data_IF_783822018530
#
_entry.id   IF_783822018530
#
_cell.length_a   1.000
_cell.length_b   1.000
_cell.length_c   1.000
_cell.angle_alpha   90.00
_cell.angle_beta   90.00
_cell.angle_gamma   90.00
#
_symmetry.space_group_name_H-M   'P 1'
#
loop_
_entity.id
_entity.type
_entity.pdbx_description
1 polymer ?
#
# COMPACT_ATOMS: atom_id res chain seq x y z
N UNK A 1 -19.01 4.34 15.97
CA UNK A 1 -17.54 4.79 15.02
C UNK A 1 -16.76 3.58 15.55
N UNK A 2 -16.25 2.84 16.82
CA UNK A 2 -15.60 1.78 16.81
C UNK A 2 -15.35 0.37 16.60
N UNK A 3 -17.11 0.19 15.78
CA UNK A 3 -17.09 -1.10 15.23
C UNK A 3 -17.20 -0.92 13.90
N UNK A 4 -17.06 0.50 13.12
CA UNK A 4 -16.27 0.75 11.64
C UNK A 4 -15.37 0.20 11.87
N UNK A 5 -14.38 1.05 12.57
CA UNK A 5 -13.02 0.97 13.03
C UNK A 5 -12.33 -0.42 12.79
N UNK A 6 -13.45 -1.31 13.99
CA UNK A 6 -13.21 -2.58 14.21
C UNK A 6 -13.35 -3.64 12.81
N UNK A 7 -14.20 -3.02 11.95
CA UNK A 7 -14.50 -4.04 10.65
C UNK A 7 -13.13 -3.55 9.85
N UNK A 8 -12.59 -2.53 9.79
CA UNK A 8 -11.39 -1.76 8.91
C UNK A 8 -10.12 -2.60 9.09
N UNK A 9 -9.92 -2.88 10.38
CA UNK A 9 -9.26 -4.11 11.15
C UNK A 9 -9.41 -5.63 10.58
N UNK A 10 -11.20 -6.16 10.64
CA UNK A 10 -11.16 -7.34 9.95
C UNK A 10 -10.53 -7.42 8.65
N UNK A 11 -11.50 -6.45 7.60
CA UNK A 11 -10.75 -6.33 6.02
C UNK A 11 -9.50 -5.87 5.72
N UNK A 12 -8.51 -5.28 6.71
CA UNK A 12 -7.31 -5.49 6.28
C UNK A 12 -6.50 -6.58 6.53
N UNK A 13 -7.16 -7.75 7.82
CA UNK A 13 -6.40 -9.00 8.21
C UNK A 13 -7.09 -10.25 6.58
N UNK A 14 -8.19 -9.67 6.42
CA UNK A 14 -8.81 -10.48 4.98
C UNK A 14 -8.17 -10.16 3.87
N UNK A 15 -7.43 -9.23 3.83
CA UNK A 15 -6.81 -8.71 2.47
C UNK A 15 -5.16 -9.15 2.57
N UNK A 16 -4.92 -9.33 3.79
CA UNK A 16 -3.16 -9.86 4.46
C UNK A 16 -3.81 -11.29 3.93
N UNK A 17 -4.54 -12.02 4.07
CA UNK A 17 -4.90 -13.60 3.62
C UNK A 17 -4.84 -13.68 2.11
N UNK A 18 -5.27 -12.89 1.63
CA UNK A 18 -5.26 -12.80 -0.03
C UNK A 18 -3.98 -12.45 -0.52
N UNK A 19 -3.43 -11.25 0.30
CA UNK A 19 -1.89 -11.31 -0.35
C UNK A 19 -0.71 -12.78 0.24
N UNK A 20 -0.86 -12.97 0.81
CA UNK A 20 -0.15 -14.53 1.33
C UNK A 20 -0.38 -15.66 0.84
N UNK A 21 -1.74 -15.43 -0.06
CA UNK A 21 -2.04 -16.42 -0.88
C UNK A 21 -2.08 -16.13 -2.24
N UNK A 22 -1.23 -15.15 -2.72
CA UNK A 22 -1.12 -14.08 -3.89
C UNK A 22 0.07 -14.58 -3.92
N UNK A 23 1.24 -14.39 -2.79
CA UNK A 23 2.51 -14.65 -2.60
C UNK A 23 2.85 -16.08 -3.10
N UNK A 24 1.83 -16.95 -1.99
CA UNK A 24 2.08 -18.67 -2.55
C UNK A 24 2.62 -18.68 -4.01
N UNK A 25 1.47 -18.51 -4.81
CA UNK A 25 0.96 -18.98 -5.83
C UNK A 25 2.27 -18.15 -7.03
N UNK A 26 2.71 -17.00 -7.04
CA UNK A 26 3.38 -16.95 -7.35
C UNK A 26 4.99 -17.27 -6.73
N UNK A 27 5.23 -17.57 -5.86
CA UNK A 27 6.44 -18.73 -5.46
C UNK A 27 6.55 -19.98 -6.85
N UNK A 28 5.01 -20.89 -6.40
CA UNK A 28 5.39 -22.00 -7.07
C UNK A 28 5.31 -21.72 -8.89
N UNK A 29 4.81 -20.45 -9.39
CA UNK A 29 5.11 -19.90 -10.52
C UNK A 29 6.46 -19.59 -11.04
N UNK A 30 7.30 -19.11 -9.76
CA UNK A 30 8.78 -18.83 -10.20
C UNK A 30 9.02 -20.21 -10.38
N UNK A 31 9.27 -20.65 -9.75
CA UNK A 31 9.24 -22.80 -9.61
C UNK A 31 8.81 -22.70 -11.02
N UNK A 32 7.89 -23.15 -11.70
CA UNK A 32 7.54 -23.42 -13.10
C UNK A 32 8.57 -22.78 -14.20
N UNK A 33 8.42 -21.04 -14.29
CA UNK A 33 9.53 -20.37 -14.89
C UNK A 33 10.88 -21.20 -15.07
N UNK A 34 11.46 -21.78 -13.89
CA UNK A 34 12.91 -22.13 -13.79
C UNK A 34 13.02 -23.53 -14.53
N UNK A 35 11.72 -24.10 -14.20
CA UNK A 35 11.97 -25.61 -15.07
C UNK A 35 12.16 -25.39 -16.45
N UNK A 36 11.24 -24.25 -16.64
CA UNK A 36 10.52 -23.88 -18.44
C UNK A 36 12.33 -23.59 -18.83
N UNK A 37 12.83 -22.98 -18.34
CA UNK A 37 14.25 -21.81 -18.62
C UNK A 37 15.14 -23.38 -18.73
N UNK A 38 15.24 -24.40 -17.78
CA UNK A 38 15.78 -25.25 -18.13
C UNK A 38 15.35 -26.43 -18.92
N UNK A 39 14.24 -26.29 -19.51
CA UNK A 39 13.59 -27.14 -20.45
C UNK A 39 13.94 -26.52 -21.86
N UNK A 40 14.29 -25.14 -22.16
CA UNK A 40 14.59 -24.22 -22.73
C UNK A 40 15.82 -24.59 -23.26
N UNK A 41 16.89 -25.09 -22.32
CA UNK A 41 18.67 -25.24 -22.59
C UNK A 41 18.59 -26.43 -23.06
N UNK A 42 17.97 -26.95 -21.79
CA UNK A 42 18.09 -28.93 -22.90
C UNK A 42 17.46 -28.70 -24.53
N UNK A 43 16.70 -28.38 -24.72
CA UNK A 43 16.45 -28.07 -26.18
C UNK A 43 17.34 -27.28 -26.69
N UNK A 44 18.09 -26.08 -26.37
CA UNK A 44 19.07 -25.82 -27.21
C UNK A 44 20.07 -26.82 -27.11
N UNK A 45 20.75 -27.40 -26.09
CA UNK A 45 21.97 -28.68 -25.97
C UNK A 45 21.26 -29.72 -27.32
N UNK A 46 19.99 -30.05 -27.02
CA UNK A 46 19.76 -31.36 -28.22
C UNK A 46 19.76 -30.72 -29.71
N UNK A 47 19.74 -29.55 -29.84
CA UNK A 47 19.76 -29.02 -30.94
C UNK A 47 21.00 -28.46 -31.44
N UNK A 48 21.73 -28.46 -30.79
CA UNK A 48 22.80 -28.66 -31.01
C UNK A 48 23.87 -29.69 -31.55
N UNK A 49 23.26 -30.90 -30.98
CA UNK A 49 23.76 -32.04 -31.44
C UNK A 49 23.15 -32.40 -32.41
N UNK A 50 21.82 -32.02 -32.78
CA UNK A 50 21.32 -32.13 -34.14
C UNK A 50 22.27 -31.97 -35.03
N UNK A 51 22.39 -30.38 -35.20
CA UNK A 51 23.06 -29.53 -36.09
C UNK A 51 24.34 -29.79 -36.54
N UNK A 52 25.15 -30.88 -35.13
CA UNK A 52 26.39 -31.32 -35.55
C UNK A 52 26.49 -32.50 -36.35
N UNK A 53 25.23 -33.55 -36.07
CA UNK A 53 24.75 -34.72 -36.78
C UNK A 53 24.44 -34.25 -38.40
N UNK A 54 23.88 -33.43 -38.38
CA UNK A 54 23.53 -32.87 -39.84
C UNK A 54 24.65 -32.26 -40.37
N UNK A 55 25.75 -31.93 -39.65
CA UNK A 55 27.01 -31.40 -40.55
C UNK A 55 28.13 -32.71 -40.76
N UNK A 56 27.92 -33.91 -40.20
CA UNK A 56 28.33 -35.39 -40.05
C UNK A 56 27.60 -35.71 -41.55
N UNK A 57 26.53 -35.83 -41.44
CA UNK A 57 25.31 -36.09 -43.18
C UNK A 57 25.67 -35.58 -44.45
N UNK A 58 26.11 -33.69 -44.26
CA UNK A 58 26.45 -33.31 -45.24
C UNK A 58 27.81 -33.72 -45.92
N UNK A 59 28.59 -34.22 -45.07
CA UNK A 59 30.25 -34.31 -44.71
C UNK A 59 29.86 -35.52 -45.97
N UNK A 60 29.35 -36.64 -45.21
CA UNK A 60 29.18 -38.27 -45.73
C UNK A 60 28.45 -38.10 -47.41
N UNK A 61 27.60 -37.08 -47.34
CA UNK A 61 27.20 -36.97 -48.78
C UNK A 61 28.02 -36.40 -49.88
N UNK A 62 29.07 -35.72 -49.27
CA UNK A 62 30.40 -35.06 -49.95
C UNK A 62 31.56 -35.95 -50.60
N UNK A 63 31.55 -36.95 -49.24
CA UNK A 63 32.33 -38.21 -49.66
C UNK A 63 32.08 -38.85 -50.67
N UNK A 64 30.76 -39.23 -50.56
CA UNK A 64 29.85 -40.12 -51.53
C UNK A 64 29.25 -39.48 -52.84
N UNK A 65 29.72 -38.28 -52.88
CA UNK A 65 29.45 -37.97 -54.63
C UNK A 65 31.22 -37.69 -55.03
N UNK A 66 31.98 -37.31 -53.87
CA UNK A 66 33.44 -37.33 -54.78
C UNK A 66 33.88 -39.16 -55.37
N UNK A 67 33.10 -39.86 -54.16
CA UNK A 67 33.46 -41.70 -54.58
C UNK A 67 32.81 -41.78 -56.14
N UNK A 68 31.46 -41.36 -56.06
CA UNK A 68 30.62 -41.73 -57.25
C UNK A 68 31.54 -40.87 -58.73
N UNK A 69 31.96 -39.58 -58.57
CA UNK A 69 32.88 -39.03 -59.48
C UNK A 69 33.99 -39.55 -59.97
N UNK A 70 35.19 -40.49 -58.93
CA UNK A 70 35.28 -41.53 -59.25
C UNK A 70 35.29 -42.58 -60.17
N UNK A 71 34.24 -42.98 -59.58
CA UNK A 71 34.04 -44.22 -60.00
C UNK A 71 33.16 -43.69 -61.68
N UNK A 72 32.70 -43.05 -61.98
CA UNK A 72 32.40 -42.28 -63.40
C UNK A 72 33.11 -42.59 -64.55
N UNK A 73 35.01 -41.49 -63.52
CA UNK A 73 36.15 -41.55 -64.20
C UNK A 73 36.51 -43.12 -64.79
N UNK A 74 36.98 -44.07 -64.07
CA UNK A 74 37.24 -45.70 -64.12
C UNK A 74 35.93 -45.98 -64.99
N UNK A 75 34.76 -45.73 -64.68
CA UNK A 75 34.03 -46.19 -65.86
C UNK A 75 34.04 -45.84 -67.41
N UNK A 76 33.95 -44.67 -67.21
CA UNK A 76 35.11 -44.20 -68.53
C UNK A 76 36.04 -44.68 -69.23
N UNK A 77 36.92 -44.81 -68.45
CA UNK A 77 38.35 -45.73 -68.75
C UNK A 77 38.18 -47.09 -69.28
N UNK A 78 37.25 -47.75 -68.71
CA UNK A 78 36.69 -48.97 -68.62
C UNK A 78 36.31 -49.14 -70.14
N UNK A 79 35.94 -47.82 -71.13
CA UNK A 79 35.04 -48.18 -72.28
C UNK A 79 33.85 -48.72 -72.46
N UNK A 80 33.56 -49.73 -73.18
CA UNK A 80 32.10 -50.60 -73.17
C UNK A 80 31.66 -51.44 -72.17
N UNK A 81 33.06 -52.09 -71.73
CA UNK A 81 32.69 -52.85 -70.22
C UNK A 81 32.43 -51.89 -68.69
N UNK A 82 32.58 -50.68 -68.92
CA UNK A 82 31.97 -49.94 -67.65
C UNK A 82 30.98 -48.97 -67.90
N UNK A 83 30.41 -49.49 -69.20
CA UNK A 83 28.90 -48.53 -69.23
C UNK A 83 27.34 -48.64 -67.88
N UNK A 84 27.76 -50.12 -67.66
CA UNK A 84 26.44 -50.46 -66.51
C UNK A 84 26.88 -49.72 -65.09
N UNK A 85 28.86 -49.61 -64.74
CA UNK A 85 28.38 -49.11 -63.65
C UNK A 85 29.02 -47.08 -63.72
N UNK A 86 29.05 -46.81 -64.88
CA UNK A 86 28.67 -45.56 -65.04
C UNK A 86 27.25 -44.62 -64.90
N UNK A 87 26.50 -45.91 -65.24
CA UNK A 87 24.57 -45.46 -64.64
C UNK A 87 24.83 -45.40 -63.30
N UNK A 88 25.13 -46.87 -62.80
CA UNK A 88 24.71 -46.75 -61.36
C UNK A 88 25.89 -45.25 -60.43
N UNK A 89 27.13 -45.15 -61.03
CA UNK A 89 28.03 -43.67 -60.86
C UNK A 89 27.42 -42.25 -60.74
N UNK A 90 26.41 -42.16 -61.73
CA UNK A 90 25.98 -40.88 -61.68
C UNK A 90 24.52 -41.27 -60.84
N UNK A 91 23.70 -41.79 -60.36
CA UNK A 91 22.85 -42.30 -59.74
C UNK A 91 23.42 -41.57 -58.60
N UNK A 92 24.27 -42.60 -58.18
CA UNK A 92 24.74 -42.33 -56.67
C UNK A 92 25.43 -40.93 -56.96
N UNK A 93 25.82 -40.35 -57.22
CA UNK A 93 26.11 -39.08 -57.37
C UNK A 93 25.02 -38.09 -57.67
N UNK A 94 23.75 -38.41 -57.87
CA UNK A 94 22.45 -37.38 -57.56
C UNK A 94 21.80 -37.54 -56.41
N UNK A 95 22.06 -38.85 -55.70
CA UNK A 95 21.68 -39.46 -54.64
C UNK A 95 22.31 -38.28 -53.49
N UNK A 96 23.59 -38.57 -53.10
CA UNK A 96 24.57 -37.92 -52.99
C UNK A 96 24.41 -36.32 -52.73
N UNK A 97 24.57 -35.64 -54.03
CA UNK A 97 23.61 -34.22 -54.32
C UNK A 97 22.41 -33.75 -53.28
N UNK A 98 21.45 -34.51 -53.81
CA UNK A 98 19.76 -34.56 -52.80
C UNK A 98 20.48 -34.51 -51.32
N UNK A 99 20.96 -35.32 -50.82
CA UNK A 99 20.94 -35.88 -49.30
C UNK A 99 22.04 -34.71 -48.61
N UNK A 100 22.92 -33.83 -49.65
CA UNK A 100 23.29 -32.94 -49.41
C UNK A 100 22.16 -31.65 -49.58
N UNK A 101 21.65 -31.75 -50.16
CA UNK A 101 21.04 -30.38 -50.33
C UNK A 101 19.52 -30.60 -48.91
N UNK A 102 19.01 -31.47 -49.00
CA UNK A 102 18.09 -32.17 -47.84
C UNK A 102 18.89 -31.56 -46.26
N UNK A 103 20.20 -32.27 -46.26
CA UNK A 103 20.88 -31.69 -44.71
C UNK A 103 20.97 -30.49 -44.89
N UNK A 104 21.39 -29.37 -45.85
CA UNK A 104 21.47 -28.06 -45.76
C UNK A 104 20.11 -27.30 -45.73
N UNK A 105 18.80 -27.85 -45.74
CA UNK A 105 17.38 -27.55 -45.44
C UNK A 105 17.30 -27.72 -44.27
N UNK A 106 17.08 -29.06 -43.66
CA UNK A 106 17.19 -29.41 -41.70
C UNK A 106 18.20 -28.46 -41.23
N UNK A 107 19.43 -28.22 -41.31
CA UNK A 107 20.42 -27.16 -40.91
C UNK A 107 19.69 -25.85 -40.50
N UNK A 108 19.04 -25.23 -41.63
CA UNK A 108 18.63 -23.98 -41.88
C UNK A 108 17.61 -24.16 -40.87
N UNK A 109 16.27 -24.90 -40.56
CA UNK A 109 15.40 -24.92 -40.17
C UNK A 109 16.15 -25.14 -38.02
N UNK A 110 16.76 -26.27 -37.96
CA UNK A 110 17.40 -26.12 -37.03
C UNK A 110 18.19 -24.68 -36.19
N UNK A 111 18.82 -24.33 -37.19
CA UNK A 111 19.04 -22.79 -36.60
C UNK A 111 18.11 -22.29 -36.38
N UNK A 112 17.47 -21.80 -37.02
CA UNK A 112 15.96 -21.12 -36.86
C UNK A 112 15.20 -21.63 -35.55
N UNK A 113 15.11 -22.63 -35.30
CA UNK A 113 14.85 -23.05 -34.20
C UNK A 113 15.28 -22.73 -32.77
N UNK A 114 16.82 -22.73 -32.89
CA UNK A 114 17.68 -22.66 -31.91
C UNK A 114 17.23 -20.67 -31.59
N UNK A 115 17.70 -20.26 -32.70
CA UNK A 115 16.93 -18.40 -32.00
C UNK A 115 15.28 -18.59 -31.39
N UNK A 116 14.85 -19.07 -32.07
CA UNK A 116 13.50 -18.80 -31.58
C UNK A 116 13.40 -19.21 -30.14
N UNK A 117 14.28 -20.23 -29.98
CA UNK A 117 14.48 -21.01 -28.41
C UNK A 117 15.06 -19.80 -27.41
N UNK A 118 16.31 -19.03 -28.22
CA UNK A 118 16.89 -18.15 -27.47
C UNK A 118 16.16 -16.91 -27.53
N UNK A 119 15.23 -16.70 -27.71
CA UNK A 119 13.72 -15.10 -28.05
C UNK A 119 12.99 -16.07 -26.77
N UNK A 120 12.48 -17.14 -27.09
CA UNK A 120 11.75 -18.15 -25.78
C UNK A 120 12.63 -17.96 -24.52
N UNK A 121 13.23 -18.50 -24.53
CA UNK A 121 13.92 -18.68 -22.63
C UNK A 121 14.25 -16.76 -22.29
N UNK A 122 14.76 -15.98 -22.93
CA UNK A 122 15.02 -14.69 -23.11
C UNK A 122 13.54 -13.67 -22.42
N UNK A 123 12.54 -14.11 -23.20
CA UNK A 123 10.86 -14.37 -22.27
C UNK A 123 10.79 -14.64 -21.51
N UNK A 124 10.84 -15.78 -21.03
CA UNK A 124 10.38 -16.85 -19.74
C UNK A 124 11.63 -16.04 -18.78
N UNK A 125 12.75 -15.25 -18.61
CA UNK A 125 13.58 -14.95 -17.68
C UNK A 125 12.97 -13.51 -17.37
N UNK A 126 12.46 -13.13 -18.20
CA UNK A 126 11.68 -11.25 -18.26
C UNK A 126 10.59 -11.70 -17.00
N UNK A 127 9.48 -12.89 -17.90
CA UNK A 127 8.40 -13.16 -16.76
C UNK A 127 9.11 -13.56 -15.63
N UNK A 128 9.91 -14.09 -15.17
CA UNK A 128 10.77 -14.49 -14.09
C UNK A 128 10.77 -13.44 -12.97
N UNK A 129 11.78 -12.20 -13.52
CA UNK A 129 12.07 -10.97 -12.73
C UNK A 129 10.57 -10.28 -12.60
N UNK A 130 9.64 -10.09 -13.48
CA UNK A 130 8.62 -9.41 -12.98
C UNK A 130 7.67 -10.54 -12.01
N UNK A 131 7.75 -11.28 -11.88
CA UNK A 131 7.05 -12.38 -11.06
C UNK A 131 7.95 -12.04 -9.16
N UNK A 132 9.50 -11.77 -9.60
CA UNK A 132 10.04 -11.40 -8.46
C UNK A 132 9.58 -10.31 -7.59
N UNK A 133 9.76 -9.28 -8.62
CA UNK A 133 8.98 -7.70 -8.38
C UNK A 133 7.42 -7.61 -7.68
N UNK A 134 6.56 -8.82 -8.69
CA UNK A 134 5.07 -8.63 -7.36
C UNK A 134 5.31 -9.39 -6.36
N UNK A 135 6.30 -10.28 -6.28
CA UNK A 135 6.09 -10.49 -5.06
C UNK A 135 6.71 -10.18 -3.63
N UNK A 136 7.64 -9.31 -3.84
CA UNK A 136 8.26 -8.00 -3.23
C UNK A 136 7.22 -6.82 -2.74
N UNK A 137 6.02 -6.51 -3.84
CA UNK A 137 4.97 -5.88 -4.28
C UNK A 137 4.05 -6.74 -2.74
N UNK A 138 3.50 -7.54 -3.27
CA UNK A 138 2.88 -8.74 -2.28
C UNK A 138 2.60 -8.76 -1.27
N UNK A 139 4.64 -8.86 -0.44
CA UNK A 139 5.05 -8.58 0.53
C UNK A 139 4.58 -7.32 1.23
N UNK A 140 5.25 -6.76 0.68
CA UNK A 140 5.01 -5.24 1.28
C UNK A 140 3.37 -4.80 1.36
N UNK A 141 2.68 -5.34 0.73
CA UNK A 141 1.23 -4.95 0.92
C UNK A 141 0.62 -5.91 2.29
N UNK A 142 1.56 -6.86 2.41
CA UNK A 142 0.86 -7.76 3.66
C UNK A 142 1.35 -6.84 4.69
N UNK A 143 2.61 -6.41 4.88
CA UNK A 143 3.06 -5.60 6.26
C UNK A 143 2.41 -4.12 6.53
N UNK A 144 1.69 -4.09 5.29
CA UNK A 144 1.29 -2.12 5.40
C UNK A 144 -0.41 -2.94 5.82
N UNK A 145 -0.93 -3.94 5.46
CA UNK A 145 -2.39 -4.34 5.55
C UNK A 145 -2.13 -4.84 7.69
N UNK A 146 -1.32 -5.25 7.44
CA UNK A 146 -0.97 -5.78 8.93
C UNK A 146 -0.87 -4.42 9.97
N UNK A 147 -0.65 -3.96 9.75
CA UNK A 147 -0.09 -1.79 9.90
C UNK A 147 -1.53 -1.57 9.85
N UNK A 148 -1.75 -1.86 9.19
CA UNK A 148 -3.69 -1.13 9.44
C UNK A 148 -4.61 -1.58 10.33
N UNK A 149 -4.26 -3.22 10.57
CA UNK A 149 -5.02 -3.93 11.65
C UNK A 149 -4.68 -3.90 12.78
N UNK A 150 -3.50 -3.10 12.84
CA UNK A 150 -2.96 -2.71 14.03
C UNK A 150 -4.02 -1.64 14.53
N UNK A 151 -3.30 -0.66 13.69
CA UNK A 151 -3.59 0.75 14.10
C UNK A 151 -5.34 0.87 14.10
N UNK A 152 -5.93 0.48 13.30
CA UNK A 152 -7.20 0.24 13.06
C UNK A 152 -8.02 -0.46 14.74
N UNK A 153 -7.26 -1.37 15.01
CA UNK A 153 -7.75 -1.97 16.61
C UNK A 153 -7.68 -0.95 18.34
N UNK A 154 -6.22 0.00 17.56
CA UNK A 154 -6.03 0.83 18.54
C UNK A 154 -6.95 1.75 18.76
N UNK A 155 -7.10 2.70 17.56
CA UNK A 155 -7.85 3.44 17.11
C UNK A 155 -9.52 3.26 17.80
N UNK A 156 -9.89 2.11 17.55
CA UNK A 156 -11.06 0.99 18.31
C UNK A 156 -11.04 1.63 19.69
N UNK A 157 -9.98 1.03 20.42
CA UNK A 157 -10.08 1.32 22.00
C UNK A 157 -9.98 2.57 22.18
N UNK A 158 -9.38 3.91 21.87
CA UNK A 158 -9.34 4.99 21.59
C UNK A 158 -10.84 5.96 21.82
N UNK A 159 -11.89 5.03 20.91
CA UNK A 159 -12.51 5.53 20.37
C UNK A 159 -13.77 5.17 22.07
N UNK A 160 -13.30 4.02 22.46
CA UNK A 160 -13.99 3.23 23.63
C UNK A 160 -14.06 4.23 24.58
N UNK A 161 -12.39 4.92 24.64
CA UNK A 161 -12.29 5.67 26.41
C UNK A 161 -12.57 7.07 26.10
N UNK A 162 -12.59 7.31 24.50
CA UNK A 162 -13.37 9.28 24.29
C UNK A 162 -14.71 8.63 24.27
N UNK A 163 -15.61 7.78 24.32
CA UNK A 163 -17.05 7.53 24.58
C UNK A 163 -17.12 7.43 25.91
N UNK A 164 -16.63 6.56 26.66
CA UNK A 164 -16.36 6.94 28.24
C UNK A 164 -16.42 8.05 28.73
N UNK A 165 -15.42 9.30 28.17
CA UNK A 165 -15.39 10.17 29.15
C UNK A 165 -15.88 11.56 28.44
N UNK A 166 -16.84 11.14 27.42
CA UNK A 166 -18.34 11.99 27.12
C UNK A 166 -19.20 11.48 27.77
N UNK A 167 -19.20 10.20 28.19
CA UNK A 167 -20.79 10.11 29.00
C UNK A 167 -20.48 10.30 30.36
N UNK A 168 -19.50 9.96 31.28
CA UNK A 168 -18.51 11.32 32.07
C UNK A 168 -19.04 12.61 32.02
N UNK A 169 -18.63 13.21 31.56
CA UNK A 169 -18.82 14.79 31.03
C UNK A 169 -20.53 15.21 30.81
N UNK A 170 -21.20 14.20 30.32
CA UNK A 170 -22.94 13.94 29.85
C UNK A 170 -22.90 13.84 31.71
N UNK A 171 -22.77 13.48 32.42
CA UNK A 171 -23.84 12.79 33.50
C UNK A 171 -23.11 14.46 34.46
N UNK A 172 -21.89 14.55 34.41
CA UNK A 172 -21.44 15.89 35.31
C UNK A 172 -22.14 17.28 34.79
N UNK A 173 -22.74 16.94 33.69
CA UNK A 173 -23.61 18.41 33.46
C UNK A 173 -24.56 18.13 33.38
N UNK A 174 -25.19 16.91 33.77
CA UNK A 174 -26.57 16.90 34.13
C UNK A 174 -26.62 17.13 35.91
N UNK A 175 -25.59 16.67 36.66
CA UNK A 175 -25.48 16.92 38.07
C UNK A 175 -25.27 18.33 38.23
N UNK A 176 -24.60 18.97 37.19
CA UNK A 176 -24.42 20.47 37.60
C UNK A 176 -26.09 21.65 37.32
N UNK A 177 -26.51 20.77 36.55
CA UNK A 177 -27.95 21.12 35.80
C UNK A 177 -28.87 21.09 37.66
N UNK A 178 -28.92 19.92 37.27
CA UNK A 178 -29.69 19.71 38.88
C UNK A 178 -28.84 20.39 40.01
N UNK A 179 -27.74 20.62 40.45
CA UNK A 179 -27.54 21.23 41.66
C UNK A 179 -27.70 22.68 41.14
N UNK A 180 -27.26 23.11 40.09
CA UNK A 180 -28.75 24.50 40.01
C UNK A 180 -29.88 24.87 40.11
N UNK A 181 -30.76 23.94 39.81
CA UNK A 181 -32.12 23.61 39.95
C UNK A 181 -32.28 23.56 41.66
N UNK A 182 -31.53 23.16 42.36
CA UNK A 182 -31.31 23.08 44.27
C UNK A 182 -30.89 24.35 44.68
N UNK A 183 -30.24 24.72 43.80
CA UNK A 183 -29.49 26.05 44.54
C UNK A 183 -30.86 27.42 44.19
N UNK A 184 -31.00 27.16 43.18
CA UNK A 184 -32.43 28.20 43.06
C UNK A 184 -33.78 28.15 44.08
N UNK A 185 -33.83 26.40 43.84
CA UNK A 185 -34.64 26.75 45.19
C UNK A 185 -34.53 27.09 46.75
N UNK A 186 -33.12 26.97 46.84
CA UNK A 186 -32.56 27.15 48.18
C UNK A 186 -32.77 28.68 47.98
N UNK A 187 -32.38 29.40 47.10
CA UNK A 187 -32.40 31.07 46.93
C UNK A 187 -33.96 31.64 47.49
N UNK A 188 -34.93 30.91 46.28
CA UNK A 188 -36.26 31.03 46.74
C UNK A 188 -36.98 30.58 47.52
N UNK A 189 -36.29 29.82 48.83
CA UNK A 189 -36.69 29.56 50.12
C UNK A 189 -35.78 30.37 51.09
N UNK A 190 -34.76 30.88 50.86
CA UNK A 190 -34.14 32.19 51.55
C UNK A 190 -34.60 33.46 51.21
N UNK A 191 -35.01 33.62 50.14
CA UNK A 191 -35.86 34.70 50.18
C UNK A 191 -36.93 35.16 50.87
N UNK A 192 -37.98 33.51 50.95
CA UNK A 192 -39.09 33.92 51.48
C UNK A 192 -39.07 34.36 53.11
N UNK A 193 -37.71 33.34 54.14
CA UNK A 193 -37.56 33.43 54.88
C UNK A 193 -37.03 35.16 55.22
N UNK A 194 -36.43 35.44 54.27
CA UNK A 194 -35.82 36.88 54.73
C UNK A 194 -37.06 38.02 54.73
N UNK A 195 -38.11 38.11 53.97
CA UNK A 195 -39.19 38.52 53.33
C UNK A 195 -39.83 38.30 55.17
N UNK A 196 -39.59 37.12 55.79
CA UNK A 196 -40.93 37.07 57.03
C UNK A 196 -40.24 37.28 58.10
N UNK A 197 -38.72 37.42 58.10
CA UNK A 197 -37.94 38.51 59.33
C UNK A 197 -38.36 39.53 58.91
N UNK A 198 -38.65 40.06 57.83
CA UNK A 198 -38.43 41.74 57.51
C UNK A 198 -39.99 41.85 58.04
N UNK A 199 -40.92 40.92 57.65
CA UNK A 199 -42.11 41.75 58.25
C UNK A 199 -42.76 41.28 59.85
N UNK A 200 -41.88 40.19 60.65
CA UNK A 200 -41.71 40.43 62.02
C UNK A 200 -40.87 42.24 62.51
N UNK A 201 -40.13 42.04 61.88
CA UNK A 201 -39.29 43.36 62.25
C UNK A 201 -40.76 44.89 62.15
N UNK A 202 -41.28 44.72 61.06
CA UNK A 202 -42.13 45.64 61.17
C UNK A 202 -43.35 45.92 61.84
N UNK A 203 -43.50 44.70 62.70
CA UNK A 203 -44.54 44.43 63.83
C UNK A 203 -43.84 45.28 65.37
N UNK A 204 -42.41 45.60 65.63
CA UNK A 204 -41.71 46.36 66.78
C UNK A 204 -41.77 47.66 65.81
N UNK A 205 -42.92 48.34 66.65
CA UNK A 205 -43.11 50.29 66.79
C UNK A 205 -41.98 50.50 67.59
N UNK A 206 -40.95 50.87 66.78
CA UNK A 206 -40.00 51.67 68.06
C UNK A 206 -40.52 53.06 68.35
N UNK A 207 -40.44 53.97 69.23
CA UNK A 207 -41.23 55.64 69.81
C UNK A 207 -39.89 55.90 68.67
N UNK A 208 -40.53 56.86 67.84
CA UNK A 208 -40.35 58.09 67.36
C UNK A 208 -39.18 59.05 68.50
N UNK A 209 -37.65 58.93 68.72
CA UNK A 209 -37.38 60.41 69.03
C UNK A 209 -37.15 60.77 67.54
N UNK A 210 -38.05 61.70 67.49
CA UNK A 210 -37.94 63.54 66.69
C UNK A 210 -36.26 63.47 66.78
N UNK A 211 -35.21 62.87 65.78
CA UNK A 211 -34.40 63.38 65.63
C UNK A 211 -33.98 63.83 64.11
N UNK A 212 -33.75 65.55 64.06
CA UNK A 212 -34.21 66.30 62.64
C UNK A 212 -33.33 65.28 61.62
N UNK A 213 -34.10 65.68 60.41
CA UNK A 213 -33.46 65.36 58.95
C UNK A 213 -32.26 66.21 58.93
N UNK A 214 -31.49 65.08 58.58
CA UNK A 214 -29.72 65.29 58.28
C UNK A 214 -30.03 64.97 57.23
N UNK A 215 -29.48 66.52 56.24
CA UNK A 215 -29.57 66.50 54.75
C UNK A 215 -28.93 65.05 54.55
N UNK A 216 -29.82 64.18 53.64
CA UNK A 216 -28.45 63.20 52.62
C UNK A 216 -27.97 64.25 51.75
N UNK A 217 -26.48 64.38 51.38
CA UNK A 217 -25.73 64.92 50.45
C UNK A 217 -26.14 64.21 49.17
N UNK A 218 -26.24 64.55 48.43
CA UNK A 218 -26.23 64.27 46.97
C UNK A 218 -25.17 63.20 46.76
N UNK A 219 -25.77 61.72 46.74
CA UNK A 219 -24.71 61.04 45.76
C UNK A 219 -23.78 61.39 44.53
N UNK A 220 -22.62 61.65 44.20
CA UNK A 220 -22.20 62.01 42.89
C UNK A 220 -22.76 61.05 41.89
N UNK A 221 -23.51 61.73 40.88
CA UNK A 221 -24.30 60.82 39.83
C UNK A 221 -23.23 61.20 38.90
N UNK A 222 -22.08 59.88 38.76
CA UNK A 222 -21.24 59.15 38.03
C UNK A 222 -22.38 57.57 37.49
N UNK A 223 -23.57 57.98 36.20
CA UNK A 223 -24.42 57.17 36.07
C UNK A 223 -22.75 56.39 35.27
N UNK A 224 -23.37 54.87 34.34
CA UNK A 224 -22.77 53.93 33.49
C UNK A 224 -21.49 54.56 32.88
N UNK A 225 -21.37 56.30 32.67
CA UNK A 225 -20.64 56.89 31.84
C UNK A 225 -19.17 56.29 32.26
N UNK A 226 -18.92 56.45 33.91
CA UNK A 226 -18.26 56.70 35.19
C UNK A 226 -17.09 55.15 34.56
N UNK A 227 -18.08 53.92 34.25
CA UNK A 227 -17.55 52.91 34.34
C UNK A 227 -17.21 52.15 32.64
N UNK A 228 -17.37 52.89 31.94
CA UNK A 228 -16.83 53.22 30.91
C UNK A 228 -15.88 53.74 30.27
N UNK A 229 -15.52 54.89 31.11
CA UNK A 229 -14.56 55.53 30.96
C UNK A 229 -13.37 54.77 31.94
N UNK A 230 -13.46 53.98 32.92
CA UNK A 230 -12.53 53.01 33.40
C UNK A 230 -11.93 51.85 32.65
N UNK A 231 -12.90 51.38 32.35
CA UNK A 231 -12.99 49.81 31.14
C UNK A 231 -11.82 50.50 29.84
N UNK A 232 -11.91 51.94 29.47
CA UNK A 232 -11.24 52.66 27.96
C UNK A 232 -10.19 52.57 28.32
N UNK A 233 -9.71 52.98 29.77
CA UNK A 233 -8.28 53.32 30.56
C UNK A 233 -8.21 52.07 30.82
N UNK A 234 -8.71 50.76 30.92
CA UNK A 234 -8.16 49.49 31.31
C UNK A 234 -7.60 49.14 29.69
N UNK A 235 -8.76 48.94 29.12
CA UNK A 235 -8.24 48.51 27.45
C UNK A 235 -7.00 49.21 26.86
N UNK A 236 -7.19 50.63 27.27
CA UNK A 236 -5.95 51.49 26.57
C UNK A 236 -4.26 50.77 27.57
N UNK A 237 -4.01 50.63 28.62
CA UNK A 237 -3.24 50.34 29.15
C UNK A 237 -3.14 48.53 28.44
N UNK A 238 -3.65 47.62 28.54
CA UNK A 238 -3.58 46.75 28.21
C UNK A 238 -2.84 46.55 26.07
N UNK A 239 -3.31 47.34 25.63
CA UNK A 239 -3.08 47.79 24.57
C UNK A 239 -1.57 48.11 24.24
N UNK A 240 -1.24 49.00 24.97
CA UNK A 240 -0.09 49.76 25.09
C UNK A 240 0.82 49.31 25.43
N UNK A 241 0.94 47.77 26.44
CA UNK A 241 2.13 46.87 26.44
C UNK A 241 1.60 45.87 26.44
N UNK A 242 1.23 45.29 25.37
CA UNK A 242 1.70 43.69 24.69
C UNK A 242 2.85 43.44 24.63
N UNK A 243 2.44 41.81 25.43
CA UNK A 243 4.05 40.75 24.85
C UNK A 243 4.97 41.43 25.88
N UNK A 244 4.81 40.39 26.95
CA UNK A 244 6.12 40.11 27.76
C UNK A 244 5.80 39.09 28.71
N UNK A 245 4.89 38.12 28.22
CA UNK A 245 4.46 36.71 29.55
C UNK A 245 4.11 35.80 28.77
N UNK A 246 4.43 35.57 27.39
CA UNK A 246 4.53 34.23 26.69
C UNK A 246 5.66 33.67 26.53
N UNK A 247 7.28 33.67 26.83
CA UNK A 247 7.77 32.55 26.49
C UNK A 247 8.48 32.43 28.29
N UNK A 248 8.48 30.98 28.47
CA UNK A 248 9.47 30.31 29.26
C UNK A 248 8.86 29.41 30.01
N UNK A 249 9.14 28.18 29.17
CA UNK A 249 9.09 26.99 29.76
C UNK A 249 8.31 26.33 30.37
N UNK A 250 7.64 25.19 29.87
CA UNK A 250 6.90 23.79 30.45
C UNK A 250 7.61 22.99 29.45
N UNK A 251 9.15 22.42 29.82
CA UNK A 251 9.58 21.69 29.17
C UNK A 251 10.27 20.60 30.46
N UNK A 252 9.65 20.38 31.84
CA UNK A 252 9.77 19.57 32.74
C UNK A 252 8.51 19.19 33.42
N UNK A 253 7.28 18.08 33.19
CA UNK A 253 6.95 17.57 34.30
C UNK A 253 5.95 16.58 33.57
#
# INVERSE_FOLDING_TARGET
LATTVLSSAQKAQDASDVASTVTRTAEESGAVMHQATEAMERITTSSGKISNIIGLIDDIAFQTNLLALNASVEAARAGEAGKGFAVVAVEVRRLAQSAAEASSEVKVLIEQSGTEVKGGSRLVAEAATKLQAMLSAARNSNALMDGIARDSREQANSIEEVNAAVRQMDEMTQHNAALVEETNAAIEQTEAQAVELDRIVDVFRVEEEETPVRAQAEAPRTGIRGLQDRVRSAAATYLSHGNAAVKEDWSQF
#
